data_IF_141293510595
#
_entry.id   IF_141293510595
#
_cell.length_a   1.000
_cell.length_b   1.000
_cell.length_c   1.000
_cell.angle_alpha   90.00
_cell.angle_beta   90.00
_cell.angle_gamma   90.00
#
_symmetry.space_group_name_H-M   'P 1'
#
loop_
_entity.id
_entity.type
_entity.pdbx_description
1 polymer ?
#
# COMPACT_ATOMS: atom_id res chain seq x y z
N UNK A 1 -12.16 -11.91 1.94
CA UNK A 1 -13.10 -10.63 2.15
C UNK A 1 -13.02 -9.82 3.35
N UNK A 2 -12.92 -8.40 2.81
CA UNK A 2 -12.52 -7.35 4.12
C UNK A 2 -14.36 -6.88 4.48
N UNK A 3 -15.20 -6.41 5.23
CA UNK A 3 -16.45 -5.78 5.57
C UNK A 3 -15.77 -3.71 5.82
N UNK A 4 -16.31 -3.40 6.21
CA UNK A 4 -15.99 -1.92 6.49
C UNK A 4 -15.96 -1.83 8.01
N UNK A 5 -16.44 -2.69 8.50
CA UNK A 5 -16.17 -2.55 10.45
C UNK A 5 -15.00 -3.29 10.49
N UNK A 6 -14.66 -4.53 9.99
CA UNK A 6 -13.17 -5.17 9.95
C UNK A 6 -12.19 -4.17 9.86
N UNK A 7 -12.18 -3.26 8.55
CA UNK A 7 -11.25 -2.83 8.28
C UNK A 7 -11.30 -1.17 9.23
N UNK A 8 -12.36 -0.77 9.37
CA UNK A 8 -12.14 0.14 10.77
C UNK A 8 -11.17 -0.13 12.15
N UNK A 9 -11.58 -1.72 12.44
CA UNK A 9 -11.53 -2.21 13.85
C UNK A 9 -9.66 -2.77 13.42
N UNK A 10 -9.20 -2.62 12.71
CA UNK A 10 -7.89 -3.18 12.36
C UNK A 10 -6.93 -1.80 11.87
N UNK A 11 -7.64 -0.60 11.41
CA UNK A 11 -7.54 0.53 11.43
C UNK A 11 -6.53 0.40 10.10
N UNK A 12 -7.05 -0.04 8.63
CA UNK A 12 -6.10 0.20 7.85
C UNK A 12 -5.37 1.13 7.30
N UNK A 13 -4.31 1.07 7.01
CA UNK A 13 -3.28 2.05 6.73
C UNK A 13 -3.70 3.52 5.81
N UNK A 14 -4.64 4.06 5.96
CA UNK A 14 -4.62 6.04 5.46
C UNK A 14 -5.38 6.65 6.10
N UNK A 15 -4.26 6.81 7.80
CA UNK A 15 -4.78 7.54 9.05
C UNK A 15 -6.10 7.62 9.13
N UNK A 16 -7.44 6.92 8.45
CA UNK A 16 -8.96 6.69 8.34
C UNK A 16 -9.52 8.14 8.91
N UNK A 17 -8.69 8.93 7.77
CA UNK A 17 -9.18 10.60 8.06
C UNK A 17 -10.52 10.81 7.34
N UNK A 18 -10.82 10.04 6.42
CA UNK A 18 -12.54 9.67 5.96
C UNK A 18 -13.44 9.39 6.95
N UNK A 19 -13.14 8.96 8.15
CA UNK A 19 -14.49 8.56 8.77
C UNK A 19 -14.91 9.73 9.82
N UNK A 20 -15.95 10.31 9.81
CA UNK A 20 -16.32 11.32 10.18
C UNK A 20 -17.39 10.75 11.36
N UNK A 21 -18.06 9.48 11.12
CA UNK A 21 -18.78 9.43 12.80
C UNK A 21 -19.23 7.52 12.71
N UNK A 22 -19.03 7.40 13.80
CA UNK A 22 -19.27 5.60 13.87
C UNK A 22 -20.91 5.56 14.96
N UNK A 23 -20.91 4.38 14.84
CA UNK A 23 -22.88 4.30 15.73
C UNK A 23 -21.49 2.57 16.06
N UNK A 24 -21.82 2.46 17.48
CA UNK A 24 -20.96 1.16 17.92
C UNK A 24 -22.37 1.04 18.88
N UNK A 25 -22.16 -0.73 18.80
CA UNK A 25 -22.87 -1.37 19.97
C UNK A 25 -21.57 -1.81 21.11
N UNK A 26 -22.08 -1.41 22.31
CA UNK A 26 -21.04 -2.11 23.72
C UNK A 26 -21.39 -3.17 23.93
N UNK A 27 -20.91 -3.75 24.37
CA UNK A 27 -21.25 -5.03 25.30
C UNK A 27 -22.54 -4.94 26.84
N UNK A 28 -23.52 -4.07 27.05
CA UNK A 28 -24.58 -4.26 27.64
C UNK A 28 -25.88 -3.60 26.28
N UNK A 29 -25.23 -3.85 25.01
CA UNK A 29 -26.11 -3.68 24.20
C UNK A 29 -26.69 -1.91 23.73
N UNK A 30 -25.94 -1.48 24.56
CA UNK A 30 -26.63 -0.03 24.12
C UNK A 30 -25.27 0.76 22.95
N UNK A 31 -26.17 1.79 22.28
CA UNK A 31 -25.77 2.16 21.26
C UNK A 31 -24.76 3.60 21.51
N UNK A 32 -23.55 3.71 20.90
CA UNK A 32 -22.56 5.44 20.95
C UNK A 32 -22.65 5.44 19.40
N UNK A 33 -22.80 6.60 19.73
CA UNK A 33 -22.57 7.72 18.22
C UNK A 33 -21.55 8.87 18.45
N UNK A 34 -20.15 8.64 17.63
CA UNK A 34 -19.00 9.42 17.80
C UNK A 34 -19.30 10.52 16.48
N UNK A 35 -18.26 11.41 16.98
CA UNK A 35 -18.54 12.96 15.94
C UNK A 35 -19.50 13.81 16.06
N UNK A 36 -20.09 14.42 15.17
CA UNK A 36 -21.11 15.65 15.22
C UNK A 36 -22.19 14.49 15.12
N UNK A 37 -22.47 13.56 15.05
CA UNK A 37 -23.72 12.52 15.18
C UNK A 37 -24.03 12.19 16.71
N UNK A 38 -23.18 11.86 17.65
CA UNK A 38 -23.41 12.28 18.46
C UNK A 38 -24.05 13.27 19.12
N UNK A 39 -24.49 14.12 19.12
CA UNK A 39 -25.33 15.51 19.40
C UNK A 39 -26.67 14.99 19.99
N UNK A 40 -27.16 15.43 21.23
CA UNK A 40 -28.29 15.29 21.70
C UNK A 40 -29.18 16.07 21.06
N UNK A 41 -29.17 17.01 20.25
CA UNK A 41 -29.92 17.87 19.50
C UNK A 41 -29.51 18.19 18.04
N UNK A 42 -30.54 17.97 17.22
CA UNK A 42 -30.18 17.49 15.68
C UNK A 42 -28.94 16.69 15.09
N UNK A 43 -28.72 15.03 15.63
CA UNK A 43 -27.41 14.71 15.33
C UNK A 43 -27.80 14.69 13.76
N UNK A 44 -26.15 15.03 13.21
CA UNK A 44 -25.77 15.27 11.85
C UNK A 44 -24.27 15.01 11.87
N UNK A 45 -23.72 13.45 10.70
CA UNK A 45 -22.50 13.03 10.84
C UNK A 45 -21.64 13.40 9.90
N UNK A 46 -21.91 15.02 9.71
CA UNK A 46 -20.83 15.34 8.82
C UNK A 46 -19.24 15.60 9.55
N UNK A 47 -18.93 15.93 10.57
CA UNK A 47 -17.63 16.57 11.33
C UNK A 47 -16.87 15.01 12.38
N UNK A 48 -16.04 14.83 12.37
CA UNK A 48 -15.04 13.79 12.75
C UNK A 48 -14.64 14.73 14.31
N UNK A 49 -14.46 15.46 14.63
CA UNK A 49 -13.82 16.41 15.45
C UNK A 49 -14.62 17.47 16.30
N UNK A 50 -15.89 17.13 16.40
CA UNK A 50 -16.80 18.00 17.11
C UNK A 50 -16.55 17.80 19.03
N UNK A 51 -15.81 18.19 19.16
CA UNK A 51 -14.89 18.34 20.63
C UNK A 51 -13.82 17.41 20.36
N UNK A 52 -13.49 16.46 21.26
CA UNK A 52 -12.40 14.92 21.16
C UNK A 52 -12.65 14.44 20.38
N UNK A 53 -11.65 13.77 20.12
CA UNK A 53 -11.91 12.78 18.72
C UNK A 53 -12.38 11.28 19.28
N UNK A 54 -13.35 11.27 19.90
CA UNK A 54 -13.84 10.07 20.52
C UNK A 54 -14.58 8.83 19.08
N UNK A 55 -14.42 9.34 17.90
CA UNK A 55 -14.39 8.90 16.76
C UNK A 55 -12.92 7.86 16.93
N UNK A 56 -12.17 8.58 16.73
CA UNK A 56 -10.42 7.93 16.40
C UNK A 56 -10.43 7.19 17.93
N UNK A 57 -10.82 7.02 18.69
CA UNK A 57 -10.74 6.16 19.92
C UNK A 57 -11.22 4.66 19.31
N UNK A 58 -12.17 4.34 18.56
CA UNK A 58 -12.84 3.09 18.45
C UNK A 58 -12.16 2.61 16.90
N UNK A 59 -11.28 3.37 16.44
CA UNK A 59 -10.69 3.42 15.24
C UNK A 59 -9.18 1.97 15.32
N UNK A 60 -8.84 1.44 14.75
CA UNK A 60 -7.74 0.07 15.13
C UNK A 60 -7.76 -0.39 16.21
N UNK A 61 -8.78 -0.47 17.01
CA UNK A 61 -9.31 -1.19 18.56
C UNK A 61 -9.16 -2.33 18.27
N UNK A 62 -8.99 -3.26 17.18
CA UNK A 62 -9.34 -4.44 17.21
C UNK A 62 -10.60 -5.13 17.12
N UNK A 63 -11.42 -4.74 17.76
CA UNK A 63 -13.27 -4.73 17.66
C UNK A 63 -13.16 -5.00 18.98
N UNK A 64 -12.49 -4.08 20.01
CA UNK A 64 -12.34 -4.61 21.58
C UNK A 64 -13.58 -3.59 22.17
N UNK A 65 -13.27 -2.74 21.70
CA UNK A 65 -14.21 -1.53 22.36
C UNK A 65 -15.92 -1.72 22.13
N UNK A 66 -16.06 -2.29 20.93
CA UNK A 66 -17.52 -2.31 20.47
C UNK A 66 -17.73 -2.94 19.49
N UNK A 67 -18.68 -3.38 18.81
CA UNK A 67 -19.24 -3.77 17.68
C UNK A 67 -19.58 -2.79 16.54
N UNK A 68 -18.73 -1.87 15.33
CA UNK A 68 -18.99 -1.16 14.74
C UNK A 68 -20.51 -1.43 13.73
N UNK A 69 -21.41 -0.46 13.96
CA UNK A 69 -22.85 -0.74 13.18
C UNK A 69 -23.36 -0.36 12.36
N UNK A 70 -22.52 0.91 12.12
CA UNK A 70 -22.43 1.79 11.59
C UNK A 70 -21.67 2.89 11.11
N UNK A 71 -20.95 3.37 9.83
CA UNK A 71 -19.73 4.44 9.48
C UNK A 71 -20.18 5.25 8.77
N UNK A 72 -20.05 6.90 8.72
CA UNK A 72 -20.10 7.31 7.89
C UNK A 72 -18.42 8.07 6.83
N UNK A 73 -18.77 8.07 6.28
CA UNK A 73 -17.42 8.43 5.07
C UNK A 73 -17.58 9.32 4.00
N UNK A 74 -16.59 10.28 4.43
CA UNK A 74 -16.01 11.56 3.36
C UNK A 74 -16.02 10.60 2.17
N UNK A 75 -17.13 11.22 0.99
CA UNK A 75 -16.49 10.56 -0.28
C UNK A 75 -16.38 11.87 -0.88
N UNK A 76 -15.20 11.45 -2.01
CA UNK A 76 -13.89 11.94 -2.99
C UNK A 76 -14.85 11.62 -4.52
N UNK A 77 -14.49 12.91 -5.12
CA UNK A 77 -14.90 13.18 -6.79
C UNK A 77 -14.08 11.76 -7.32
N UNK A 78 -14.25 11.04 -8.09
CA UNK A 78 -13.34 10.03 -9.09
C UNK A 78 -12.79 11.03 -9.54
N UNK A 79 -11.08 10.82 -9.75
CA UNK A 79 -9.88 12.05 -10.53
C UNK A 79 -10.44 11.47 -11.95
N UNK A 80 -10.17 13.24 -12.58
CA UNK A 80 -10.52 13.31 -13.83
C UNK A 80 -9.71 12.47 -14.50
N UNK A 81 -8.06 12.24 -14.24
CA UNK A 81 -7.30 11.81 -14.84
C UNK A 81 -6.42 11.15 -14.36
N UNK A 82 -5.37 9.91 -14.55
CA UNK A 82 -4.68 9.20 -14.18
C UNK A 82 -3.46 8.94 -14.91
N UNK A 83 -2.25 9.02 -14.53
CA UNK A 83 -0.60 8.59 -14.32
C UNK A 83 -0.12 7.41 -14.26
N UNK A 84 0.60 7.18 -14.94
CA UNK A 84 1.52 6.23 -14.48
C UNK A 84 2.96 5.50 -14.36
N UNK A 85 4.01 5.44 -13.72
CA UNK A 85 5.80 4.97 -13.95
C UNK A 85 5.74 3.95 -12.99
N UNK A 86 7.05 3.42 -13.53
CA UNK A 86 7.66 2.07 -13.17
C UNK A 86 9.13 2.43 -12.95
N UNK A 87 9.87 1.96 -12.01
CA UNK A 87 11.40 1.85 -12.10
C UNK A 87 11.95 1.14 -10.99
N UNK A 88 13.16 0.28 -11.75
CA UNK A 88 13.75 -0.44 -11.04
C UNK A 88 15.01 0.33 -10.23
N UNK A 89 15.11 -0.47 -8.98
CA UNK A 89 16.09 -0.40 -8.29
C UNK A 89 17.07 -1.50 -7.96
N UNK A 90 18.12 -1.38 -7.50
CA UNK A 90 19.43 -2.88 -7.32
C UNK A 90 19.29 -2.92 -6.10
N UNK A 91 18.66 -1.96 -4.82
CA UNK A 91 18.61 -2.72 -3.50
C UNK A 91 17.45 -1.97 -2.82
N UNK A 92 16.71 -2.54 -1.81
CA UNK A 92 16.21 -2.28 -0.93
C UNK A 92 16.34 -0.82 -0.18
N UNK A 93 17.45 -0.52 0.07
CA UNK A 93 17.90 0.71 0.80
C UNK A 93 17.79 1.91 -0.59
N UNK A 94 18.08 1.83 -2.08
CA UNK A 94 17.60 2.44 -2.89
C UNK A 94 16.18 2.83 -2.82
N UNK A 95 15.32 1.73 -3.46
CA UNK A 95 13.65 1.94 -3.24
C UNK A 95 13.23 2.46 -1.95
N UNK A 96 13.84 2.38 -1.02
CA UNK A 96 12.75 2.69 0.45
C UNK A 96 13.71 4.61 0.66
N UNK A 97 14.67 4.97 -0.04
CA UNK A 97 14.76 6.09 -0.08
C UNK A 97 14.10 6.74 -1.31
N UNK A 98 13.84 6.53 -2.66
CA UNK A 98 12.83 6.65 -3.38
C UNK A 98 11.70 7.15 -3.22
N UNK A 99 10.84 5.98 -2.15
CA UNK A 99 9.79 6.01 -1.53
C UNK A 99 9.32 7.34 -0.68
N UNK A 100 10.99 7.64 0.10
CA UNK A 100 10.58 8.67 0.62
C UNK A 100 10.62 9.62 0.22
N UNK A 101 11.43 10.13 -0.46
CA UNK A 101 11.34 10.84 -1.83
C UNK A 101 10.15 11.18 -2.14
N UNK A 102 9.29 10.68 -2.88
CA UNK A 102 8.70 10.64 -3.39
C UNK A 102 6.79 10.96 -2.20
N UNK A 103 7.13 10.45 -1.52
CA UNK A 103 5.74 10.38 0.02
C UNK A 103 6.39 12.57 0.13
N UNK A 104 7.56 12.41 0.07
CA UNK A 104 7.69 14.31 0.43
C UNK A 104 6.73 15.10 -0.37
N UNK A 105 6.60 14.60 -1.67
CA UNK A 105 6.02 15.33 -2.37
C UNK A 105 4.71 15.38 -2.08
N UNK A 106 4.25 14.88 -1.21
CA UNK A 106 2.46 15.11 -1.03
C UNK A 106 1.82 15.29 -2.31
N UNK A 107 1.84 14.45 -3.45
CA UNK A 107 0.95 14.05 -4.43
C UNK A 107 0.09 13.12 -4.27
N UNK A 108 -0.86 13.41 -5.02
CA UNK A 108 -1.96 12.42 -4.87
C UNK A 108 -2.06 11.16 -5.77
N UNK A 109 -1.25 10.41 -5.02
CA UNK A 109 -0.73 9.11 -5.86
C UNK A 109 -0.72 8.11 -5.04
N UNK A 110 -0.70 6.34 -5.61
CA UNK A 110 -0.29 5.07 -4.93
C UNK A 110 0.62 4.55 -5.51
N UNK A 111 1.72 4.21 -4.35
CA UNK A 111 3.33 4.03 -4.16
C UNK A 111 2.83 2.71 -4.11
N UNK A 112 3.50 1.43 -4.86
CA UNK A 112 3.67 0.39 -4.15
C UNK A 112 4.72 0.00 -4.86
N UNK A 113 6.12 -0.87 -3.92
CA UNK A 113 7.65 -1.00 -3.92
C UNK A 113 7.28 -2.82 -3.99
N UNK A 114 8.07 -3.62 -5.09
CA UNK A 114 7.58 -4.79 -4.80
C UNK A 114 9.16 -5.62 -4.65
N UNK A 115 9.40 -6.61 -4.29
CA UNK A 115 10.72 -7.54 -3.86
C UNK A 115 11.07 -8.23 -4.83
N UNK A 116 12.22 -8.84 -5.35
CA UNK A 116 12.62 -9.09 -6.31
C UNK A 116 11.98 -10.32 -6.81
N UNK A 117 11.32 -11.02 -5.86
CA UNK A 117 10.44 -12.28 -5.53
C UNK A 117 8.98 -12.10 -6.89
N UNK A 118 8.47 -11.07 -5.94
CA UNK A 118 6.94 -10.20 -6.72
C UNK A 118 7.47 -9.85 -7.92
N UNK A 119 8.71 -9.45 -7.63
CA UNK A 119 8.44 -8.27 -9.53
C UNK A 119 8.96 -9.01 -10.55
N UNK A 120 9.48 -10.43 -9.91
CA UNK A 120 9.75 -11.54 -11.21
C UNK A 120 8.31 -12.49 -11.37
N UNK A 121 7.45 -12.43 -10.29
CA UNK A 121 6.39 -13.02 -10.59
C UNK A 121 5.50 -12.13 -11.22
N UNK A 122 5.48 -10.81 -11.00
CA UNK A 122 4.28 -10.20 -11.20
C UNK A 122 3.55 -10.12 -12.59
N UNK A 123 4.83 -10.23 -14.03
CA UNK A 123 4.45 -10.37 -15.24
C UNK A 123 3.70 -12.45 -15.17
N UNK A 124 3.56 -12.76 -14.57
CA UNK A 124 2.99 -14.19 -14.64
C UNK A 124 1.27 -14.02 -14.24
N UNK A 125 1.25 -13.27 -12.92
CA UNK A 125 -0.04 -12.59 -12.62
C UNK A 125 -0.55 -11.41 -13.52
N UNK A 126 -0.93 -11.34 -13.93
CA UNK A 126 -1.80 -10.27 -14.81
C UNK A 126 -1.13 -9.74 -16.10
N UNK A 127 -0.09 -9.99 -16.44
CA UNK A 127 0.57 -9.39 -17.80
C UNK A 127 -0.51 -9.67 -19.26
N UNK A 128 -1.13 -10.41 -19.21
CA UNK A 128 -2.39 -10.74 -20.32
C UNK A 128 -3.25 -9.60 -20.18
N UNK A 129 -3.76 -9.52 -18.72
CA UNK A 129 -4.80 -8.58 -18.78
C UNK A 129 -4.67 -7.22 -18.46
N UNK A 130 -3.04 -7.15 -18.22
CA UNK A 130 -2.76 -5.75 -18.99
C UNK A 130 -2.52 -5.24 -19.53
N UNK A 131 -2.18 -6.02 -20.87
CA UNK A 131 -1.87 -5.65 -22.08
C UNK A 131 -3.07 -5.75 -23.37
N UNK A 132 -4.68 -6.10 -22.28
CA UNK A 132 -5.66 -6.47 -22.92
C UNK A 132 -6.50 -4.83 -22.35
N UNK A 133 -6.12 -4.42 -21.00
CA UNK A 133 -6.34 -3.37 -20.54
C UNK A 133 -5.67 -2.47 -21.84
N UNK A 134 -4.62 -2.06 -21.57
CA UNK A 134 -3.78 -1.21 -22.46
C UNK A 134 -4.50 -1.37 -23.73
N UNK A 135 -4.87 -2.20 -24.47
CA UNK A 135 -5.20 -2.51 -26.10
C UNK A 135 -6.41 -2.18 -25.89
N UNK A 136 -7.10 -2.58 -24.81
CA UNK A 136 -8.57 -1.56 -24.78
C UNK A 136 -8.43 -0.13 -24.85
N UNK A 137 -7.93 0.52 -23.89
CA UNK A 137 -7.84 1.80 -23.87
C UNK A 137 -7.35 2.27 -24.84
N UNK A 138 -6.40 2.19 -26.04
CA UNK A 138 -5.84 2.70 -27.12
C UNK A 138 -6.58 2.39 -28.07
N UNK A 139 -7.58 1.09 -28.08
CA UNK A 139 -8.43 1.33 -29.08
C UNK A 139 -9.79 2.37 -28.53
N UNK A 140 -10.16 2.71 -27.22
CA UNK A 140 -11.44 3.83 -26.93
C UNK A 140 -10.80 4.41 -27.00
N UNK A 141 -9.44 5.36 -27.05
CA UNK A 141 -8.59 6.56 -26.58
C UNK A 141 -8.63 7.12 -28.53
N UNK A 142 -9.59 8.17 -28.76
CA UNK A 142 -9.59 9.18 -29.80
C UNK A 142 -8.17 10.07 -29.44
N UNK A 143 -7.07 9.56 -28.54
CA UNK A 143 -5.67 10.72 -28.85
C UNK A 143 -4.82 10.19 -28.16
N UNK A 144 -3.83 10.83 -29.84
CA UNK A 144 -3.23 9.79 -30.54
C UNK A 144 -1.16 9.93 -29.76
N UNK A 145 -1.32 10.72 -28.95
CA UNK A 145 -0.29 11.07 -28.20
C UNK A 145 0.87 9.92 -26.99
N UNK A 146 -0.12 10.01 -25.71
CA UNK A 146 0.32 8.86 -24.78
C UNK A 146 0.15 7.34 -25.08
N UNK A 147 -1.03 6.97 -25.51
CA UNK A 147 -1.44 6.06 -26.09
C UNK A 147 -0.61 4.92 -27.01
N UNK A 148 -0.04 5.89 -27.89
CA UNK A 148 0.92 5.19 -29.09
C UNK A 148 2.89 4.92 -28.14
N UNK A 149 2.82 5.51 -27.35
CA UNK A 149 4.21 5.74 -26.36
C UNK A 149 4.07 4.19 -25.89
N UNK A 150 3.06 4.17 -25.31
CA UNK A 150 2.71 3.05 -24.03
C UNK A 150 2.85 1.74 -25.25
N UNK A 151 1.94 1.94 -26.07
CA UNK A 151 1.72 0.72 -27.26
C UNK A 151 3.15 0.22 -27.76
N UNK A 152 4.10 1.13 -28.31
CA UNK A 152 5.52 0.86 -28.46
C UNK A 152 6.70 0.58 -27.30
N UNK A 153 6.40 0.71 -26.59
CA UNK A 153 6.77 0.69 -24.79
C UNK A 153 6.75 -1.23 -24.92
N UNK A 154 5.49 -1.05 -25.37
CA UNK A 154 5.04 -2.52 -25.40
C UNK A 154 5.64 -3.57 -26.14
N UNK A 155 5.66 -3.43 -26.94
CA UNK A 155 6.18 -4.10 -28.19
C UNK A 155 7.62 -3.84 -27.73
N UNK A 156 8.37 -3.40 -27.66
CA UNK A 156 9.58 -3.55 -27.87
C UNK A 156 10.20 -4.42 -26.30
N UNK A 157 9.28 -4.24 -25.08
CA UNK A 157 9.51 -4.77 -23.76
C UNK A 157 9.41 -6.08 -23.61
N UNK A 158 8.32 -6.66 -24.34
CA UNK A 158 8.06 -8.07 -24.20
C UNK A 158 7.90 -8.94 -22.81
N UNK A 159 7.92 -9.82 -23.01
CA UNK A 159 7.40 -11.02 -21.53
C UNK A 159 8.38 -10.50 -19.99
N UNK A 160 9.58 -9.92 -20.76
CA UNK A 160 10.50 -10.35 -20.20
C UNK A 160 11.14 -8.27 -19.24
N UNK A 161 10.68 -7.70 -19.33
CA UNK A 161 10.74 -6.57 -19.07
C UNK A 161 11.18 -6.16 -17.31
N UNK A 162 10.82 -7.28 -17.13
CA UNK A 162 11.18 -7.63 -14.94
C UNK A 162 12.39 -8.43 -15.02
N UNK A 163 12.98 -9.08 -15.95
CA UNK A 163 13.88 -10.06 -16.25
C UNK A 163 15.34 -8.90 -15.38
N UNK A 164 15.94 -9.79 -14.27
CA UNK A 164 16.86 -9.19 -13.81
C UNK A 164 17.02 -8.20 -13.03
N UNK A 165 15.52 -7.58 -13.17
CA UNK A 165 15.39 -6.25 -11.64
C UNK A 165 14.80 -7.12 -10.47
N UNK A 166 15.43 -6.25 -9.25
CA UNK A 166 15.46 -6.45 -8.01
C UNK A 166 14.52 -6.11 -7.42
N UNK A 167 14.40 -4.59 -7.54
CA UNK A 167 13.54 -4.04 -6.53
C UNK A 167 12.81 -2.96 -7.76
N UNK A 168 11.50 -3.31 -7.57
CA UNK A 168 10.60 -1.88 -8.63
C UNK A 168 9.47 -1.35 -7.65
N UNK A 169 9.54 0.11 -7.92
CA UNK A 169 8.67 1.03 -7.38
C UNK A 169 7.46 0.90 -9.06
N UNK A 170 6.52 1.27 -8.40
CA UNK A 170 5.26 0.99 -9.56
C UNK A 170 4.38 2.72 -8.65
N UNK A 171 4.07 3.39 -9.78
CA UNK A 171 3.27 4.79 -9.06
C UNK A 171 2.01 5.14 -10.03
N UNK A 172 0.87 5.42 -9.33
CA UNK A 172 -0.28 5.77 -10.05
C UNK A 172 -0.47 7.17 -9.47
N UNK A 173 -0.05 8.30 -10.16
CA UNK A 173 -0.74 9.65 -9.90
C UNK A 173 -1.77 9.96 -10.46
N UNK A 174 -2.77 10.81 -9.75
CA UNK A 174 -4.21 11.03 -9.49
C UNK A 174 -3.87 12.35 -10.28
N UNK A 175 -4.92 13.34 -11.16
CA UNK A 175 -4.68 14.18 -11.02
C UNK A 175 -6.18 15.24 -12.04
N UNK A 176 -6.71 16.48 -11.47
CA UNK A 176 -7.67 16.97 -11.96
C UNK A 176 -7.65 16.86 -13.01
N UNK A 177 -6.82 17.05 -14.45
CA UNK A 177 -6.71 17.16 -15.89
C UNK A 177 -5.10 16.69 -15.81
N UNK A 178 -5.51 15.68 -17.41
CA UNK A 178 -3.79 14.99 -17.62
C UNK A 178 -2.50 15.77 -17.84
N UNK A 179 -2.64 16.99 -17.54
CA UNK A 179 -1.77 18.09 -17.05
C UNK A 179 -0.91 17.97 -15.99
N UNK A 180 -2.13 17.84 -15.19
CA UNK A 180 -1.72 17.76 -13.56
C UNK A 180 -1.10 16.44 -13.22
N UNK A 181 -1.84 15.29 -13.53
CA UNK A 181 -1.63 14.17 -13.54
C UNK A 181 0.14 13.43 -13.95
N UNK A 182 0.50 14.42 -15.27
CA UNK A 182 1.90 14.11 -15.69
C UNK A 182 2.71 15.16 -15.21
N UNK A 183 2.14 16.01 -14.78
CA UNK A 183 3.31 16.99 -13.78
C UNK A 183 3.34 16.38 -12.77
N UNK A 184 2.83 15.25 -11.97
CA UNK A 184 2.48 15.00 -10.97
C UNK A 184 3.85 13.67 -11.07
N UNK A 185 3.48 12.91 -12.65
CA UNK A 185 4.43 11.65 -12.61
C UNK A 185 5.70 11.82 -12.86
N UNK A 186 6.06 13.95 -13.55
CA UNK A 186 7.14 14.65 -13.80
C UNK A 186 8.06 14.51 -12.13
N UNK A 187 7.24 15.15 -11.33
CA UNK A 187 8.23 15.03 -10.18
C UNK A 187 8.49 13.68 -9.37
N UNK A 188 7.76 12.64 -9.80
CA UNK A 188 8.46 11.25 -8.99
C UNK A 188 9.41 10.68 -9.69
N UNK A 189 9.20 10.87 -11.02
CA UNK A 189 10.52 10.78 -12.05
C UNK A 189 11.68 11.34 -11.73
N UNK A 190 12.05 12.50 -11.06
CA UNK A 190 12.94 13.48 -10.82
C UNK A 190 13.29 12.58 -9.74
N UNK A 191 12.67 11.98 -8.58
CA UNK A 191 12.78 11.56 -7.03
C UNK A 191 13.76 9.95 -7.80
N UNK A 192 12.80 9.47 -8.34
CA UNK A 192 12.78 7.97 -8.43
C UNK A 192 14.16 7.86 -9.42
N UNK A 193 14.48 8.72 -10.98
CA UNK A 193 15.61 8.30 -11.01
C UNK A 193 17.34 9.09 -10.69
N UNK A 194 16.67 9.52 -9.31
CA UNK A 194 18.25 9.75 -8.58
C UNK A 194 19.30 8.66 -8.43
N UNK A 195 18.56 7.29 -8.46
CA UNK A 195 19.42 6.18 -8.04
C UNK A 195 18.63 4.82 -8.86
N UNK A 196 17.51 4.93 -9.70
CA UNK A 196 16.76 4.10 -10.33
C UNK A 196 16.91 4.36 -11.72
N UNK A 197 16.20 3.38 -12.01
CA UNK A 197 15.76 3.54 -13.64
C UNK A 197 14.59 3.07 -14.19
N UNK A 198 14.04 3.78 -15.08
CA UNK A 198 12.72 3.66 -15.66
C UNK A 198 12.22 2.54 -16.73
N UNK A 199 11.30 1.69 -16.18
CA UNK A 199 11.38 0.61 -16.30
C UNK A 199 9.58 0.92 -17.19
N UNK A 200 8.75 0.00 -18.12
CA UNK A 200 7.91 0.21 -18.63
C UNK A 200 6.74 -0.30 -17.14
N UNK A 201 5.26 0.73 -17.72
CA UNK A 201 4.38 1.06 -16.77
C UNK A 201 3.27 -0.33 -16.56
N UNK A 202 3.71 -1.31 -17.35
CA UNK A 202 2.35 -2.35 -17.36
C UNK A 202 1.58 -2.92 -15.82
N UNK A 203 2.63 -2.75 -14.80
CA UNK A 203 1.62 -3.54 -13.92
C UNK A 203 1.31 -2.64 -12.76
N UNK A 204 1.49 -1.20 -12.85
CA UNK A 204 0.14 -0.35 -12.16
C UNK A 204 -0.53 -0.52 -13.15
N UNK A 205 -1.04 -0.39 -14.44
CA UNK A 205 -2.29 -0.37 -14.71
C UNK A 205 -2.91 -1.74 -14.71
N UNK A 206 -2.42 -2.98 -15.04
CA UNK A 206 -2.88 -4.11 -14.65
C UNK A 206 -3.31 -3.98 -13.21
N UNK A 207 -2.83 -3.60 -12.13
CA UNK A 207 -3.56 -3.50 -10.55
C UNK A 207 -4.80 -2.04 -10.72
N UNK A 208 -4.50 -1.67 -11.68
CA UNK A 208 -5.78 -0.80 -11.55
C UNK A 208 -6.81 -1.44 -11.85
N UNK A 209 -6.83 -1.70 -13.16
CA UNK A 209 -8.23 -2.85 -13.83
C UNK A 209 -8.78 -3.90 -13.13
N UNK A 210 -7.33 -4.67 -12.25
CA UNK A 210 -8.79 -6.08 -11.22
C UNK A 210 -7.50 -5.17 -9.69
N UNK A 211 -8.22 -4.40 -8.87
CA UNK A 211 -7.73 -4.00 -7.51
C UNK A 211 -7.69 -5.04 -6.50
N UNK A 212 -8.46 -6.29 -6.83
CA UNK A 212 -8.40 -7.36 -5.93
C UNK A 212 -8.96 -9.21 -6.40
N UNK A 213 -8.32 -9.13 -5.85
CA UNK A 213 -8.11 -10.89 -5.79
C UNK A 213 -8.10 -11.90 -4.99
N UNK A 214 -8.66 -12.53 -4.64
CA UNK A 214 -9.34 -13.71 -3.57
C UNK A 214 -8.13 -14.83 -3.82
N UNK A 215 -7.20 -14.89 -5.07
CA UNK A 215 -6.04 -15.96 -5.43
C UNK A 215 -4.79 -15.28 -4.56
N UNK A 216 -4.81 -14.04 -4.05
CA UNK A 216 -3.64 -13.62 -3.63
C UNK A 216 -3.32 -13.71 -2.54
N UNK A 217 -3.67 -14.72 -1.69
CA UNK A 217 -3.72 -15.35 -0.16
C UNK A 217 -3.18 -16.67 -1.01
N UNK A 218 -2.59 -17.27 -1.85
CA UNK A 218 -2.30 -18.46 -2.00
C UNK A 218 -1.02 -18.12 -2.98
N UNK A 219 0.35 -18.92 -2.90
CA UNK A 219 0.99 -18.97 -4.15
C UNK A 219 0.66 -19.60 -5.46
N UNK A 220 1.31 -18.95 -6.27
CA UNK A 220 0.89 -19.94 -7.60
C UNK A 220 0.89 -21.40 -7.73
N UNK A 221 1.76 -22.27 -6.81
CA UNK A 221 1.86 -23.42 -6.62
C UNK A 221 1.05 -24.16 -5.38
N UNK A 222 0.02 -23.28 -4.98
CA UNK A 222 -0.74 -23.31 -3.39
C UNK A 222 0.22 -23.39 -2.12
N UNK A 223 1.04 -22.45 -2.44
CA UNK A 223 1.56 -21.92 -1.15
C UNK A 223 1.10 -21.35 -0.13
N UNK A 224 1.11 -21.30 1.09
CA UNK A 224 0.57 -20.53 2.07
C UNK A 224 1.13 -19.64 2.38
N UNK A 225 0.25 -18.31 2.44
CA UNK A 225 1.39 -16.55 2.43
C UNK A 225 0.62 -16.00 3.41
N UNK A 226 1.64 -16.21 4.37
CA UNK A 226 1.10 -15.36 5.63
C UNK A 226 2.04 -13.89 5.78
N UNK A 227 1.08 -13.03 5.44
CA UNK A 227 1.08 -11.42 5.55
C UNK A 227 1.58 -10.90 6.79
N UNK A 228 2.99 -10.31 6.85
CA UNK A 228 3.60 -9.76 8.06
C UNK A 228 3.64 -8.40 7.70
N UNK A 229 2.78 -7.59 8.68
CA UNK A 229 2.56 -5.67 8.28
C UNK A 229 3.45 -4.93 9.36
N UNK A 230 4.02 -4.27 9.05
CA UNK A 230 4.56 -3.01 9.89
C UNK A 230 4.34 -1.63 9.74
N UNK A 231 4.91 -0.68 10.47
CA UNK A 231 4.32 0.68 10.40
C UNK A 231 5.31 1.01 10.62
N UNK A 232 6.89 1.99 9.87
CA UNK A 232 7.97 2.88 10.12
C UNK A 232 8.20 4.38 10.05
N UNK A 233 8.55 4.59 10.85
CA UNK A 233 8.76 6.61 10.85
C UNK A 233 10.06 6.16 9.40
N UNK A 234 9.90 7.36 8.34
CA UNK A 234 10.49 7.29 7.62
C UNK A 234 12.15 7.49 8.03
N UNK A 235 12.37 7.97 8.80
CA UNK A 235 14.17 8.01 9.06
C UNK A 235 14.18 7.08 9.90
N UNK A 236 13.72 6.07 9.99
CA UNK A 236 14.12 4.41 9.99
C UNK A 236 13.78 3.69 9.30
N UNK A 237 13.55 3.95 8.20
CA UNK A 237 12.65 2.95 7.25
C UNK A 237 13.59 2.24 6.72
N UNK A 238 14.95 2.83 6.45
CA UNK A 238 15.61 2.08 5.72
C UNK A 238 16.79 1.30 6.53
N UNK A 239 16.93 1.78 7.36
CA UNK A 239 18.03 1.03 8.61
C UNK A 239 16.74 -0.54 8.81
N UNK A 240 15.47 -0.17 8.83
CA UNK A 240 14.53 -1.34 9.41
C UNK A 240 14.84 -2.35 7.79
N UNK A 241 14.58 -1.65 7.22
CA UNK A 241 14.48 -2.46 6.04
C UNK A 241 16.05 -3.56 6.00
N UNK A 242 17.26 -2.64 5.93
CA UNK A 242 18.07 -3.47 5.94
C UNK A 242 18.42 -4.21 7.40
N UNK A 243 18.08 -4.43 8.50
CA UNK A 243 17.72 -5.12 9.35
C UNK A 243 17.11 -6.30 9.85
N UNK A 244 16.15 -6.69 9.00
CA UNK A 244 15.26 -7.72 8.44
C UNK A 244 15.61 -8.55 7.13
N UNK A 245 16.02 -7.43 6.32
CA UNK A 245 16.86 -8.63 5.47
C UNK A 245 17.78 -9.29 5.83
N UNK A 246 18.76 -8.64 7.15
CA UNK A 246 19.99 -9.71 7.81
C UNK A 246 19.57 -10.62 8.69
N UNK A 247 18.10 -9.92 9.18
CA UNK A 247 17.69 -11.29 10.25
C UNK A 247 17.02 -12.74 9.42
N UNK A 248 16.25 -12.17 8.32
CA UNK A 248 16.42 -13.13 7.42
C UNK A 248 17.37 -14.30 6.56
N UNK A 249 18.56 -13.28 6.28
CA UNK A 249 19.87 -14.26 5.65
C UNK A 249 20.42 -15.19 6.88
N UNK A 250 20.58 -14.58 8.18
CA UNK A 250 20.89 -15.36 8.97
C UNK A 250 20.18 -16.51 9.60
N UNK A 251 18.85 -16.57 9.16
CA UNK A 251 18.29 -17.67 9.07
C UNK A 251 17.85 -18.92 7.93
N UNK A 252 18.92 -18.35 7.33
CA UNK A 252 18.00 -19.05 5.42
C UNK A 252 18.24 -20.32 5.98
N UNK A 253 19.34 -21.05 5.92
CA UNK A 253 19.75 -22.49 6.06
C UNK A 253 18.87 -23.09 6.87
N UNK A 254 17.76 -22.22 8.11
CA UNK A 254 16.81 -22.92 8.82
C UNK A 254 15.33 -22.68 8.25
N UNK A 255 15.14 -21.82 7.57
CA UNK A 255 14.01 -21.27 6.50
C UNK A 255 14.08 -22.09 5.13
N UNK A 256 15.14 -22.80 4.39
CA UNK A 256 15.22 -23.55 3.22
C UNK A 256 14.93 -25.15 4.32
N UNK A 257 15.47 -25.24 5.26
CA UNK A 257 15.02 -26.75 6.10
C UNK A 257 14.07 -27.17 6.46
N UNK A 258 12.95 -25.74 6.26
CA UNK A 258 11.14 -25.75 6.97
C UNK A 258 10.00 -25.17 5.17
N UNK A 259 11.05 -25.11 4.31
CA UNK A 259 10.31 -25.11 3.26
C UNK A 259 9.68 -23.68 3.43
N UNK A 260 10.29 -22.89 4.36
CA UNK A 260 9.89 -21.11 4.27
C UNK A 260 10.33 -20.34 3.67
N UNK A 261 9.59 -19.85 2.51
CA UNK A 261 10.12 -18.55 1.65
C UNK A 261 10.11 -16.86 2.14
N UNK A 262 10.55 -16.26 1.75
CA UNK A 262 10.52 -14.61 2.13
C UNK A 262 9.59 -14.03 0.83
N UNK A 263 9.00 -13.36 0.67
CA UNK A 263 8.40 -12.03 -0.87
C UNK A 263 8.08 -10.75 0.34
N UNK A 264 8.95 -10.04 0.91
CA UNK A 264 8.87 -8.54 1.55
C UNK A 264 8.21 -7.69 -0.05
N UNK A 265 7.42 -6.68 0.69
CA UNK A 265 7.15 -5.79 0.00
C UNK A 265 6.58 -4.54 0.54
N UNK A 266 7.11 -3.40 0.02
CA UNK A 266 6.83 -2.43 0.77
C UNK A 266 5.55 -1.49 0.13
N UNK A 267 4.81 -0.70 0.56
CA UNK A 267 3.97 0.14 -0.14
C UNK A 267 3.89 1.32 0.83
N UNK A 268 3.59 2.64 0.28
CA UNK A 268 3.75 3.74 0.41
C UNK A 268 2.04 4.47 0.05
N UNK A 269 1.52 4.93 0.86
CA UNK A 269 0.38 5.58 1.36
C UNK A 269 0.84 6.72 1.62
N UNK A 270 0.86 7.77 0.27
CA UNK A 270 0.92 9.35 0.64
C UNK A 270 -0.58 9.56 1.01
N UNK A 271 -0.40 9.41 2.59
CA UNK A 271 -1.65 10.72 2.78
C UNK A 271 -1.08 12.11 3.06
N UNK A 272 -2.92 12.66 3.00
CA UNK A 272 -3.35 13.72 2.41
C UNK A 272 -2.52 14.65 3.70
N UNK A 273 -2.46 14.43 4.57
CA UNK A 273 -1.97 14.59 5.97
C UNK A 273 -0.93 14.07 6.67
N UNK A 274 0.01 13.39 6.65
CA UNK A 274 1.09 12.92 7.15
C UNK A 274 2.30 14.11 8.00
N UNK A 275 1.55 14.64 8.61
CA UNK A 275 2.83 14.95 9.54
C UNK A 275 4.15 14.26 9.02
N UNK A 276 5.60 15.18 9.03
CA UNK A 276 6.70 13.98 8.11
C UNK A 276 7.27 12.71 8.83
N UNK A 277 6.60 11.82 9.69
CA UNK A 277 7.17 10.78 10.22
C UNK A 277 6.05 9.54 9.84
N UNK A 278 5.72 8.94 8.98
CA UNK A 278 5.09 7.62 8.59
C UNK A 278 5.50 7.50 7.25
N UNK A 279 6.36 6.25 6.68
CA UNK A 279 6.08 5.47 5.46
C UNK A 279 6.52 4.01 5.79
N UNK A 280 5.76 3.29 4.78
CA UNK A 280 5.10 2.11 5.03
C UNK A 280 6.12 1.49 4.10
N UNK A 281 6.38 0.30 5.35
CA UNK A 281 7.53 -0.81 4.30
C UNK A 281 7.80 -1.90 5.57
N UNK A 282 7.77 -3.09 4.58
CA UNK A 282 7.49 -4.78 5.57
C UNK A 282 8.44 -5.53 6.20
N UNK A 283 8.68 -5.25 7.68
CA UNK A 283 9.54 -6.37 8.03
C UNK A 283 8.84 -6.48 9.74
N UNK A 284 9.41 -8.36 9.94
CA UNK A 284 8.87 -8.78 11.23
C UNK A 284 9.36 -8.30 12.20
N UNK A 285 8.33 -8.61 13.39
CA UNK A 285 8.89 -7.81 15.18
C UNK A 285 8.16 -9.56 15.61
N UNK A 286 9.32 -10.21 15.79
CA UNK A 286 9.32 -11.39 16.83
C UNK A 286 10.78 -11.69 17.48
N UNK A 287 11.52 -10.50 18.62
CA UNK A 287 12.27 -10.92 19.61
C UNK A 287 12.79 -9.69 20.16
N UNK A 288 11.75 -9.08 21.18
CA UNK A 288 12.35 -8.94 22.50
C UNK A 288 12.83 -9.99 23.50
N UNK A 289 13.94 -9.66 23.95
CA UNK A 289 14.48 -10.38 24.89
C UNK A 289 13.39 -11.32 26.15
N UNK A 290 13.38 -12.38 26.31
CA UNK A 290 13.01 -12.65 27.53
C UNK A 290 14.27 -12.88 28.55
N UNK A 291 14.11 -12.14 29.72
CA UNK A 291 15.39 -12.59 30.82
C UNK A 291 15.35 -13.82 31.29
N UNK A 292 16.54 -14.40 31.04
CA UNK A 292 16.49 -15.38 31.45
C UNK A 292 16.48 -15.80 32.97
N UNK A 293 15.60 -16.21 33.60
CA UNK A 293 15.76 -17.02 35.11
C UNK A 293 14.32 -17.74 35.23
N UNK A 294 14.98 -19.11 34.67
CA UNK A 294 14.21 -20.08 35.12
C UNK A 294 14.99 -20.55 36.62
N UNK A 295 14.56 -20.08 37.31
CA UNK A 295 15.27 -20.97 39.36
C UNK A 295 14.76 -22.24 39.13
N UNK A 296 15.91 -22.96 39.37
CA UNK A 296 15.47 -24.39 39.91
C UNK A 296 15.02 -24.16 41.28
N UNK A 297 14.32 -25.14 41.74
CA UNK A 297 14.08 -25.49 43.37
C UNK A 297 12.79 -26.47 43.21
N UNK A 298 13.63 -27.05 43.55
CA UNK A 298 13.10 -28.35 44.78
C UNK A 298 11.71 -28.52 44.84
#
# INVERSE_FOLDING_TARGET
MSTVGGALSQGVVDEMTGVLSLELALTDGSLVRTGSAARCDQPSPFFRNFGPDLTGLFIGDGGTLGAKTAATLALEPVPAAKQHASFAFESFAAITRAMIGCAQLRLPSRIMGLDPKKSQNAPRVGFKSAIETVAKVALAGNKLAGGLRDAFAMAAAGRNFMEGVQWSLHITADGASEAAADAAIGAFRQVCLAEGREIPNLLPIALGAKPFSVRGFLGPEGERWVPTNAVLPPSRAAEAAQRALQFFDERRDRMQALGVERAPSAVVFPAWHLDSRCLLGVLPTWLLDRPSSIGDGS
#
